data_IF_204622723811
#
_entry.id   IF_204622723811
#
_cell.length_a   1.000
_cell.length_b   1.000
_cell.length_c   1.000
_cell.angle_alpha   90.00
_cell.angle_beta   90.00
_cell.angle_gamma   90.00
#
_symmetry.space_group_name_H-M   'P 1'
#
loop_
_entity.id
_entity.type
_entity.pdbx_description
1 polymer ?
#
# COMPACT_ATOMS: atom_id res chain seq x y z
N UNK A 1 12.83 -21.68 31.55
CA UNK A 1 13.46 -21.46 30.16
C UNK A 1 12.31 -21.73 29.18
N UNK A 2 11.82 -19.98 28.21
CA UNK A 2 10.94 -19.81 27.96
C UNK A 2 10.80 -19.85 26.54
N UNK A 3 10.45 -21.16 25.80
CA UNK A 3 10.70 -20.92 24.13
C UNK A 3 10.26 -19.77 23.26
N UNK A 4 11.34 -19.08 22.84
CA UNK A 4 10.96 -17.24 22.15
C UNK A 4 10.57 -18.69 21.35
N UNK A 5 8.72 -18.66 20.91
CA UNK A 5 8.52 -18.79 19.20
C UNK A 5 8.71 -18.20 18.24
N UNK A 6 9.62 -19.04 17.82
CA UNK A 6 10.57 -18.12 16.43
C UNK A 6 9.89 -17.34 15.78
N UNK A 7 9.03 -16.08 15.60
CA UNK A 7 8.72 -15.60 15.00
C UNK A 7 8.67 -15.20 13.48
N UNK A 8 8.40 -15.30 12.60
CA UNK A 8 8.40 -14.97 11.19
C UNK A 8 9.19 -13.47 11.25
N UNK A 9 10.81 -13.40 10.78
CA UNK A 9 11.23 -12.11 10.95
C UNK A 9 10.07 -11.19 10.11
N UNK A 10 9.37 -10.00 10.37
CA UNK A 10 8.65 -9.05 9.39
C UNK A 10 9.10 -9.07 8.51
N UNK A 11 10.54 -8.82 7.62
CA UNK A 11 11.02 -8.83 6.75
C UNK A 11 10.38 -10.21 6.02
N UNK A 12 10.66 -11.35 6.30
CA UNK A 12 10.41 -12.56 5.61
C UNK A 12 8.75 -12.78 4.83
N UNK A 13 7.95 -11.93 5.82
CA UNK A 13 6.79 -12.48 5.75
C UNK A 13 6.39 -10.80 4.48
N UNK A 14 7.22 -9.74 4.67
CA UNK A 14 6.79 -9.02 3.68
C UNK A 14 7.57 -9.51 2.10
N UNK A 15 8.87 -10.28 2.15
CA UNK A 15 9.65 -10.95 1.29
C UNK A 15 8.85 -11.68 0.63
N UNK A 16 7.85 -12.43 1.39
CA UNK A 16 6.96 -13.70 0.96
C UNK A 16 5.96 -12.82 -0.18
N UNK A 17 5.46 -11.56 1.04
CA UNK A 17 4.48 -10.94 0.01
C UNK A 17 4.92 -10.64 -1.28
N UNK A 18 5.97 -9.94 -1.30
CA UNK A 18 6.49 -9.66 -2.35
C UNK A 18 6.46 -10.00 -3.58
N UNK A 19 7.36 -11.50 -3.23
CA UNK A 19 7.49 -12.55 -4.01
C UNK A 19 5.76 -13.29 -4.78
N UNK A 20 5.07 -13.43 -3.94
CA UNK A 20 3.23 -13.30 -4.56
C UNK A 20 3.26 -13.05 -5.27
N UNK A 21 3.60 -11.11 -5.00
CA UNK A 21 2.92 -10.27 -6.02
C UNK A 21 3.50 -10.37 -7.31
N UNK A 22 5.12 -10.83 -7.63
CA UNK A 22 5.93 -10.82 -8.79
C UNK A 22 4.91 -12.24 -9.65
N UNK A 23 4.96 -13.70 -8.08
CA UNK A 23 4.21 -14.56 -9.17
C UNK A 23 2.69 -14.33 -9.06
N UNK A 24 2.25 -13.57 -9.72
CA UNK A 24 0.86 -12.70 -9.82
C UNK A 24 -0.41 -13.56 -8.77
N UNK A 25 0.17 -13.88 -7.74
CA UNK A 25 -0.79 -14.73 -6.51
C UNK A 25 -0.78 -13.29 -5.98
N UNK A 26 -1.61 -12.30 -6.03
CA UNK A 26 -2.96 -11.68 -5.80
C UNK A 26 -3.30 -11.87 -4.20
N UNK A 27 -3.99 -12.98 -4.60
CA UNK A 27 -4.82 -13.61 -2.85
C UNK A 27 -3.90 -14.09 -2.05
N UNK A 28 -2.92 -14.89 -2.11
CA UNK A 28 -1.98 -15.21 -1.11
C UNK A 28 -1.04 -14.01 -0.65
N UNK A 29 -0.69 -12.91 -1.96
CA UNK A 29 -0.20 -11.23 -1.16
C UNK A 29 -0.97 -10.72 0.21
N UNK A 30 -2.16 -10.16 -0.45
CA UNK A 30 -3.29 -10.01 0.24
C UNK A 30 -2.89 -10.71 1.22
N UNK A 31 -3.27 -11.95 1.62
CA UNK A 31 -3.26 -12.50 2.86
C UNK A 31 -2.30 -12.59 3.74
N UNK A 32 -0.98 -12.05 3.12
CA UNK A 32 0.34 -11.61 3.92
C UNK A 32 0.17 -10.31 4.28
N UNK A 33 -0.18 -9.53 3.38
CA UNK A 33 0.12 -7.96 4.11
C UNK A 33 -0.86 -8.01 4.70
N UNK A 34 -2.02 -8.17 5.16
CA UNK A 34 -3.15 -8.14 5.90
C UNK A 34 -2.85 -8.23 6.92
N UNK A 35 -2.28 -9.44 7.44
CA UNK A 35 -1.40 -10.53 8.14
C UNK A 35 -0.85 -9.62 8.89
N UNK A 36 0.37 -8.74 8.45
CA UNK A 36 1.34 -8.55 8.73
C UNK A 36 0.88 -7.07 9.01
N UNK A 37 -0.27 -6.31 8.57
CA UNK A 37 -0.82 -5.05 8.57
C UNK A 37 -1.68 -5.18 10.39
N UNK A 38 -1.88 -6.14 10.22
CA UNK A 38 -2.90 -6.47 11.46
C UNK A 38 -2.01 -6.69 12.90
N UNK A 39 -1.35 -7.45 12.71
CA UNK A 39 -0.15 -7.75 13.35
C UNK A 39 0.80 -6.21 13.99
N UNK A 40 1.33 -5.21 12.93
CA UNK A 40 1.71 -4.59 13.84
C UNK A 40 1.24 -3.27 14.26
N UNK A 41 -0.56 -3.19 14.24
CA UNK A 41 -1.02 -2.51 14.79
C UNK A 41 -1.09 -2.39 16.38
N UNK A 42 -0.16 -3.60 16.94
CA UNK A 42 0.25 -3.77 18.33
C UNK A 42 1.13 -3.50 18.36
N UNK A 43 2.17 -3.30 17.77
CA UNK A 43 3.68 -2.89 17.69
C UNK A 43 4.30 -1.52 17.67
N UNK A 44 3.27 -1.04 16.70
CA UNK A 44 3.53 0.62 16.39
C UNK A 44 4.94 0.58 15.37
N UNK A 45 5.29 -0.13 14.71
CA UNK A 45 6.49 -0.25 13.73
C UNK A 45 5.84 0.35 12.15
N UNK A 46 5.76 2.25 12.21
CA UNK A 46 4.96 2.41 10.98
C UNK A 46 5.34 2.78 9.67
N UNK A 47 6.84 2.09 10.02
CA UNK A 47 7.54 2.22 8.69
C UNK A 47 7.31 1.26 7.64
N UNK A 48 7.09 -0.34 8.59
CA UNK A 48 6.65 -1.44 7.60
C UNK A 48 5.18 -1.77 7.70
N UNK A 49 4.53 -0.79 7.92
CA UNK A 49 3.09 -1.08 7.90
C UNK A 49 2.96 -0.22 6.83
N UNK A 50 3.85 1.04 6.65
CA UNK A 50 3.34 2.01 5.68
C UNK A 50 3.82 1.09 4.32
N UNK A 51 4.85 0.49 4.45
CA UNK A 51 5.21 -0.25 3.11
C UNK A 51 4.18 -1.39 3.26
N UNK A 52 3.89 -2.53 3.65
CA UNK A 52 2.96 -3.25 3.67
C UNK A 52 1.44 -2.99 3.07
N UNK A 53 0.82 -1.63 3.46
CA UNK A 53 0.01 -0.77 3.09
C UNK A 53 0.05 -0.32 1.53
N UNK A 54 1.06 -0.48 1.10
CA UNK A 54 1.75 0.11 -0.02
C UNK A 54 1.50 -0.93 -1.39
N UNK A 55 1.88 -1.97 -0.79
CA UNK A 55 1.94 -3.42 -1.57
C UNK A 55 0.57 -3.59 -1.81
N UNK A 56 -0.25 -3.56 -0.66
CA UNK A 56 -1.31 -3.96 -0.86
C UNK A 56 -2.53 -2.82 -1.65
N UNK A 57 -2.26 -1.62 -1.88
CA UNK A 57 -2.94 -1.08 -2.11
C UNK A 57 -2.32 -1.41 -3.96
N UNK A 58 -1.37 -1.51 -4.38
CA UNK A 58 -0.74 -2.55 -5.58
C UNK A 58 -1.34 -3.88 -6.33
N UNK A 59 -1.66 -4.60 -4.94
CA UNK A 59 -2.22 -5.94 -5.17
C UNK A 59 -3.57 -5.67 -5.40
N UNK A 60 -4.31 -4.74 -4.96
CA UNK A 60 -5.95 -4.72 -5.02
C UNK A 60 -6.27 -3.93 -6.53
N UNK A 61 -5.05 -2.74 -6.78
CA UNK A 61 -5.36 -2.20 -8.27
C UNK A 61 -4.79 -3.43 -9.27
N UNK A 62 -3.77 -4.52 -8.93
CA UNK A 62 -3.44 -5.01 -10.14
C UNK A 62 -4.76 -6.26 -10.47
N UNK A 63 -5.08 -7.24 -9.14
CA UNK A 63 -5.41 -8.49 -9.00
C UNK A 63 -6.88 -8.37 -8.74
N UNK A 64 -7.59 -6.96 -8.45
CA UNK A 64 -8.93 -7.16 -8.17
C UNK A 64 -9.66 -5.93 -8.36
N UNK A 65 -10.00 -5.87 -9.59
CA UNK A 65 -10.97 -4.97 -10.48
C UNK A 65 -12.05 -3.95 -9.41
N UNK A 66 -12.73 -4.65 -8.37
CA UNK A 66 -13.51 -4.38 -7.46
C UNK A 66 -13.11 -3.88 -6.58
N UNK A 67 -11.81 -3.74 -6.10
CA UNK A 67 -11.22 -3.04 -4.72
C UNK A 67 -10.45 -1.91 -5.62
N UNK A 68 -10.60 -1.59 -6.47
CA UNK A 68 -9.53 -0.31 -6.91
C UNK A 68 -9.39 1.25 -6.51
N UNK A 69 -10.80 1.02 -5.75
CA UNK A 69 -10.84 2.13 -4.45
C UNK A 69 -10.64 2.02 -3.30
N UNK A 70 -10.40 0.89 -2.77
CA UNK A 70 -10.00 0.52 -1.59
C UNK A 70 -8.12 0.42 -1.98
N UNK A 71 -7.25 0.48 -2.83
CA UNK A 71 -6.25 0.63 -3.64
C UNK A 71 -6.21 1.87 -3.37
N UNK A 72 -6.81 2.89 -3.67
CA UNK A 72 -6.71 4.00 -4.02
C UNK A 72 -6.41 4.97 -2.19
N UNK A 73 -7.46 4.25 -1.60
CA UNK A 73 -7.41 4.67 -0.31
C UNK A 73 -6.34 4.34 0.45
N UNK A 74 -5.51 3.21 0.47
CA UNK A 74 -4.28 2.93 1.11
C UNK A 74 -3.09 3.80 0.42
N UNK A 75 -3.40 4.09 -1.00
CA UNK A 75 -2.53 5.42 -1.33
C UNK A 75 -2.53 6.22 -0.92
N UNK A 76 -3.12 6.72 -0.33
CA UNK A 76 -4.24 8.35 0.27
C UNK A 76 -3.10 7.53 1.91
N UNK A 77 -3.58 7.03 2.40
CA UNK A 77 -3.45 6.48 4.30
C UNK A 77 -1.26 6.73 3.73
N UNK A 78 -0.59 5.83 2.81
CA UNK A 78 0.55 6.08 2.53
C UNK A 78 1.24 7.50 2.02
N UNK A 79 0.48 8.08 1.14
CA UNK A 79 1.04 9.60 0.95
C UNK A 79 0.97 10.31 1.64
N UNK A 80 -0.09 10.54 3.21
CA UNK A 80 -0.12 11.36 4.34
C UNK A 80 0.70 10.25 5.52
N UNK A 81 1.60 9.39 5.47
CA UNK A 81 2.74 9.03 5.89
C UNK A 81 4.03 9.93 6.19
N UNK A 82 4.90 9.46 7.28
CA UNK A 82 5.64 10.07 7.50
C UNK A 82 7.04 9.61 6.97
N UNK A 83 7.00 8.27 5.76
CA UNK A 83 7.70 7.46 5.29
C UNK A 83 7.86 8.34 4.12
N UNK A 84 9.42 9.18 3.45
CA UNK A 84 9.39 9.42 2.46
C UNK A 84 9.02 8.87 1.22
N UNK A 85 9.90 7.34 1.01
CA UNK A 85 9.77 6.64 0.53
C UNK A 85 8.89 6.14 -0.39
N UNK A 86 7.71 6.09 0.19
CA UNK A 86 6.60 4.96 0.01
C UNK A 86 5.76 6.39 -0.07
N UNK A 87 5.65 7.44 -0.09
CA UNK A 87 5.01 8.50 -0.16
C UNK A 87 5.34 9.19 -1.69
N UNK A 88 6.40 9.28 -2.09
CA UNK A 88 6.62 9.51 -3.42
C UNK A 88 5.94 8.42 -4.35
N UNK A 89 6.01 7.05 -4.26
CA UNK A 89 5.76 6.22 -4.76
C UNK A 89 4.02 6.04 -5.17
N UNK A 90 3.54 6.24 -3.15
CA UNK A 90 2.05 6.16 -3.39
C UNK A 90 1.22 7.64 -4.28
N UNK A 91 2.25 8.76 -4.21
CA UNK A 91 2.09 9.99 -5.09
C UNK A 91 2.05 9.45 -6.55
N UNK A 92 2.42 9.11 -7.08
CA UNK A 92 2.91 8.69 -8.21
C UNK A 92 1.74 7.49 -8.84
N UNK A 93 1.70 6.62 -7.58
CA UNK A 93 0.02 5.94 -7.99
C UNK A 93 -1.25 6.72 -8.10
N UNK A 94 -1.14 7.38 -7.53
CA UNK A 94 -2.35 8.55 -7.09
C UNK A 94 -2.55 9.32 -8.55
N UNK A 95 -1.68 9.83 -8.55
CA UNK A 95 -1.80 10.86 -10.19
C UNK A 95 -2.15 9.71 -11.37
N UNK A 96 -1.44 8.70 -10.79
CA UNK A 96 -1.96 7.43 -12.41
C UNK A 96 -3.29 7.37 -12.40
N UNK A 97 -4.24 7.54 -10.80
CA UNK A 97 -5.38 6.86 -10.57
C UNK A 97 -6.12 7.98 -10.74
N UNK A 98 -6.27 9.39 -10.51
CA UNK A 98 -6.78 10.39 -11.11
C UNK A 98 -6.85 10.56 -12.03
N UNK A 99 -5.45 10.18 -13.14
CA UNK A 99 -5.06 10.46 -14.93
C UNK A 99 -6.25 9.74 -15.60
N UNK A 100 -6.45 8.21 -15.19
CA UNK A 100 -7.08 7.30 -15.53
C UNK A 100 -8.87 6.66 -15.23
N UNK A 101 -8.70 7.51 -13.47
CA UNK A 101 -10.07 7.13 -13.08
C UNK A 101 -10.12 5.84 -12.71
N UNK A 102 -9.07 5.11 -11.92
CA UNK A 102 -9.15 4.07 -11.31
C UNK A 102 -9.47 4.10 -10.37
N UNK A 103 -10.51 3.51 -10.28
CA UNK A 103 -10.95 3.48 -8.45
C UNK A 103 -11.39 4.48 -7.69
N UNK A 104 -11.18 5.58 -8.31
CA UNK A 104 -11.85 6.94 -8.44
C UNK A 104 -12.71 7.97 -9.74
N UNK A 105 -13.18 8.57 -9.62
CA UNK A 105 -13.71 9.37 -11.16
C UNK A 105 -12.02 10.26 -11.26
N UNK A 106 -12.01 9.85 -12.89
CA UNK A 106 -11.20 10.50 -13.69
C UNK A 106 -10.98 12.35 -13.09
N UNK A 107 -10.03 12.83 -12.94
CA UNK A 107 -10.17 14.10 -12.32
C UNK A 107 -8.68 14.75 -12.66
N UNK A 108 -7.90 14.85 -13.96
CA UNK A 108 -6.77 15.15 -14.52
C UNK A 108 -6.20 16.74 -13.54
N UNK A 109 -6.76 17.46 -12.84
CA UNK A 109 -7.07 18.39 -11.73
C UNK A 109 -5.98 17.88 -11.12
N UNK A 110 -6.76 17.05 -10.20
CA UNK A 110 -5.83 16.85 -8.95
C UNK A 110 -5.03 15.94 -9.37
N UNK A 111 -5.00 15.31 -10.35
CA UNK A 111 -3.46 14.34 -10.96
C UNK A 111 -2.39 15.55 -11.22
N UNK A 112 -2.36 16.72 -11.52
CA UNK A 112 -1.53 17.74 -11.84
C UNK A 112 -1.72 18.41 -10.29
N UNK A 113 -2.19 18.75 -9.58
CA UNK A 113 -2.23 19.05 -8.23
C UNK A 113 -1.41 18.52 -7.34
N UNK A 114 -1.15 17.21 -7.75
CA UNK A 114 -0.45 16.16 -6.99
C UNK A 114 0.76 16.01 -7.51
N UNK A 115 1.14 16.35 -8.86
CA UNK A 115 2.20 16.14 -9.44
C UNK A 115 3.39 17.72 -9.14
N UNK A 116 2.87 18.69 -9.30
CA UNK A 116 3.27 20.06 -8.85
C UNK A 116 2.99 20.32 -6.99
N UNK A 117 2.74 19.37 -6.33
CA UNK A 117 2.77 19.56 -4.71
C UNK A 117 1.87 20.47 -4.55
N UNK A 118 0.77 20.87 -5.07
CA UNK A 118 -0.29 21.42 -4.81
C UNK A 118 -1.60 21.08 -4.15
N UNK A 119 -1.18 19.85 -4.15
CA UNK A 119 -2.78 18.75 -3.68
C UNK A 119 -3.32 19.01 -2.10
N UNK A 120 -3.99 19.56 -1.48
CA UNK A 120 -4.30 20.60 -0.63
C UNK A 120 -6.26 18.98 0.01
N UNK A 121 -5.66 17.95 0.46
CA UNK A 121 -6.26 17.30 1.07
C UNK A 121 -7.22 18.73 1.56
N UNK A 122 -8.34 18.95 1.39
CA UNK A 122 -9.15 20.07 2.01
C UNK A 122 -10.30 19.08 3.27
#
# INVERSE_FOLDING_TARGET
>A
MSTKKNKPKYSDLLQLAKKQFKDENYSGAVCSLTSLIDYQKFHKNDQITIEAKFWLAKTYEKGFKNKTDQAVHYYHEVFNSSNLQFKEKARDCLINCYSQGIGVKKDIVKADELYNGKFKNK
#
